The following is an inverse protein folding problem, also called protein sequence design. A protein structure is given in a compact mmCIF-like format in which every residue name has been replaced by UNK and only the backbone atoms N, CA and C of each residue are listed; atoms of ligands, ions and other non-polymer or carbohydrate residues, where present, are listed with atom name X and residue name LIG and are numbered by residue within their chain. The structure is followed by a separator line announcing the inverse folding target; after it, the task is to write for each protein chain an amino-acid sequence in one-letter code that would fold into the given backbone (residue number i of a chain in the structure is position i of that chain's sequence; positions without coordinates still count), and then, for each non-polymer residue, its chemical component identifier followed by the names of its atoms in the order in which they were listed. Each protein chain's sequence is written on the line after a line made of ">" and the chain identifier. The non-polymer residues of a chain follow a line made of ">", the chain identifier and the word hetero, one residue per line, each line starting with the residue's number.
data_IF_328550550822
#
_entry.id   IF_328550550822
#
_cell.length_a   1.000
_cell.length_b   1.000
_cell.length_c   1.000
_cell.angle_alpha   90.00
_cell.angle_beta   90.00
_cell.angle_gamma   90.00
#
_symmetry.space_group_name_H-M   'P 1'
#
loop_
_entity.id
_entity.type
_entity.pdbx_description
1 polymer ?
#
# COMPACT_ATOMS: atom_id res chain seq x y z
N UNK A 1 -9.74 48.64 13.06
CA UNK A 1 -9.33 48.71 13.81
C UNK A 1 -7.80 46.98 14.04
N UNK A 2 -6.85 47.31 13.82
CA UNK A 2 -5.62 46.35 13.20
C UNK A 2 -5.27 45.47 14.74
N UNK A 3 -5.05 44.33 14.61
CA UNK A 3 -4.58 43.73 15.91
C UNK A 3 -2.56 43.73 15.71
N UNK A 4 -2.41 44.00 16.90
CA UNK A 4 -0.76 44.52 17.28
C UNK A 4 -1.01 43.25 17.80
N UNK A 5 0.06 42.29 16.57
CA UNK A 5 0.10 40.70 17.60
C UNK A 5 1.82 40.89 17.95
N UNK A 6 1.64 41.30 19.78
CA UNK A 6 2.80 41.11 20.54
C UNK A 6 3.89 39.58 20.01
N UNK A 7 4.77 40.51 19.37
CA UNK A 7 6.18 39.33 18.97
C UNK A 7 6.77 38.97 20.28
N UNK A 8 6.97 38.13 20.59
CA UNK A 8 7.63 37.18 22.05
C UNK A 8 9.35 38.00 21.41
N UNK A 9 9.93 38.71 22.12
CA UNK A 9 11.29 38.74 21.58
C UNK A 9 12.09 37.81 22.22
N UNK A 10 12.56 36.32 21.59
CA UNK A 10 13.07 35.04 21.73
C UNK A 10 14.81 36.13 21.32
N UNK A 11 15.75 35.91 22.76
CA UNK A 11 16.66 36.70 22.75
C UNK A 11 17.57 35.99 21.77
N UNK A 12 17.60 35.29 20.98
CA UNK A 12 17.88 34.79 19.67
C UNK A 12 18.74 35.53 18.90
N UNK A 13 20.01 35.84 19.16
CA UNK A 13 20.79 37.07 17.86
C UNK A 13 20.42 35.97 16.58
N UNK A 14 19.77 36.70 15.92
CA UNK A 14 19.82 36.22 14.50
C UNK A 14 21.27 36.49 13.57
N UNK A 15 22.05 35.99 13.25
CA UNK A 15 22.79 35.76 12.51
C UNK A 15 23.15 35.06 11.38
N UNK A 16 23.34 35.29 9.94
CA UNK A 16 23.34 34.67 8.74
C UNK A 16 24.35 33.82 8.89
N UNK A 17 24.13 32.70 8.14
CA UNK A 17 24.42 31.08 8.18
C UNK A 17 25.95 31.66 7.58
N UNK A 18 26.73 31.00 7.88
CA UNK A 18 28.20 31.51 7.47
C UNK A 18 28.79 29.71 7.18
N UNK A 19 29.49 29.38 5.98
CA UNK A 19 30.18 28.51 5.46
C UNK A 19 31.06 27.86 6.34
N UNK A 20 31.65 28.11 7.51
CA UNK A 20 32.66 28.26 8.65
C UNK A 20 32.29 27.21 9.54
N UNK A 21 31.27 26.62 9.14
CA UNK A 21 30.91 25.62 9.73
C UNK A 21 30.27 25.86 11.61
N UNK A 22 29.82 24.45 12.17
CA UNK A 22 29.72 25.07 13.33
C UNK A 22 30.68 25.83 14.79
N UNK A 23 29.89 26.91 14.89
CA UNK A 23 30.52 27.84 16.24
C UNK A 23 30.59 27.22 17.41
N UNK A 24 31.90 26.56 17.97
CA UNK A 24 31.99 25.81 19.15
C UNK A 24 31.65 26.45 20.57
N UNK A 25 30.96 27.96 20.34
CA UNK A 25 31.13 28.86 21.51
C UNK A 25 29.48 29.02 21.37
N UNK A 26 28.48 28.63 20.30
CA UNK A 26 27.24 28.58 20.47
C UNK A 26 26.53 27.26 20.24
N UNK A 27 25.61 27.01 20.74
CA UNK A 27 24.57 25.73 21.41
C UNK A 27 23.89 25.67 19.88
N UNK A 28 24.42 24.50 19.32
CA UNK A 28 23.52 24.29 17.91
C UNK A 28 22.38 24.27 18.28
N UNK A 29 21.54 24.40 16.61
CA UNK A 29 20.00 24.10 16.97
C UNK A 29 19.16 22.40 17.39
N UNK A 30 20.36 21.24 16.76
CA UNK A 30 20.87 20.17 17.49
C UNK A 30 20.86 19.91 18.94
N UNK A 31 21.68 20.78 19.63
CA UNK A 31 21.97 20.56 20.63
C UNK A 31 20.62 21.53 21.85
N UNK A 32 19.93 22.36 21.24
CA UNK A 32 19.04 23.01 21.77
C UNK A 32 17.67 21.99 21.55
N UNK A 33 17.62 21.44 20.64
CA UNK A 33 16.94 20.47 20.10
C UNK A 33 16.88 19.15 21.09
N UNK A 34 17.63 18.85 21.45
CA UNK A 34 18.09 17.62 22.32
C UNK A 34 17.96 18.14 23.94
N UNK A 35 18.65 19.10 24.25
CA UNK A 35 18.23 19.37 25.39
C UNK A 35 16.51 19.81 25.72
N UNK A 36 15.73 20.25 24.71
CA UNK A 36 14.28 19.73 25.41
C UNK A 36 13.43 18.74 24.89
N UNK A 37 14.87 17.66 24.41
CA UNK A 37 14.05 16.25 24.47
C UNK A 37 13.23 16.06 23.03
N UNK A 38 13.31 16.93 22.29
CA UNK A 38 13.12 17.02 20.62
C UNK A 38 13.54 16.16 19.72
N UNK A 39 14.61 15.74 20.30
CA UNK A 39 14.90 13.92 19.53
C UNK A 39 14.93 12.89 19.98
N UNK A 40 14.36 12.58 21.41
CA UNK A 40 13.72 11.61 22.07
C UNK A 40 11.98 11.34 21.15
N UNK A 41 12.78 11.07 19.93
CA UNK A 41 11.44 10.06 19.39
C UNK A 41 11.54 8.97 20.14
N UNK A 42 10.32 8.36 20.75
CA UNK A 42 10.12 6.84 21.18
C UNK A 42 10.38 6.06 20.68
N UNK A 43 11.67 5.74 20.52
CA UNK A 43 12.26 3.78 20.00
C UNK A 43 11.12 3.19 20.29
N UNK A 44 9.75 3.08 19.42
CA UNK A 44 9.28 1.96 19.23
C UNK A 44 9.87 0.72 18.40
N UNK A 45 10.00 -0.39 18.83
CA UNK A 45 10.80 -1.22 18.24
C UNK A 45 10.02 -2.03 16.87
N UNK A 46 11.09 -1.82 16.40
CA UNK A 46 10.61 -2.35 14.66
C UNK A 46 9.84 -2.44 14.07
N UNK A 47 9.96 -1.18 12.89
CA UNK A 47 9.35 -1.61 11.80
C UNK A 47 10.24 -0.78 10.44
N UNK A 48 10.75 -1.22 9.50
CA UNK A 48 11.41 -0.46 8.44
C UNK A 48 10.59 0.73 7.80
N UNK A 49 11.15 2.05 7.56
CA UNK A 49 11.73 2.49 6.34
C UNK A 49 9.67 3.13 5.90
N UNK A 50 9.01 3.70 6.93
CA UNK A 50 8.03 4.83 6.35
C UNK A 50 7.91 5.45 7.16
N UNK A 51 8.21 7.04 6.28
CA UNK A 51 8.45 8.31 7.09
C UNK A 51 7.29 8.60 8.46
N UNK A 52 7.68 9.14 9.49
CA UNK A 52 6.87 9.35 10.53
C UNK A 52 5.98 10.26 10.29
N UNK A 53 4.93 10.69 9.31
CA UNK A 53 4.01 11.66 9.14
C UNK A 53 2.83 11.14 8.85
N UNK A 54 2.52 10.15 9.82
CA UNK A 54 1.39 9.22 9.88
C UNK A 54 0.45 9.37 10.82
N UNK A 55 1.31 9.82 12.03
CA UNK A 55 0.23 9.74 13.23
C UNK A 55 0.06 11.20 14.13
N UNK A 56 -0.74 11.56 14.65
CA UNK A 56 -0.89 13.01 15.12
C UNK A 56 -0.05 12.78 16.38
N UNK A 57 -0.15 14.34 16.86
CA UNK A 57 0.41 14.16 18.29
C UNK A 57 -0.10 13.45 19.25
N UNK A 58 -1.12 12.38 19.27
CA UNK A 58 -1.75 11.55 20.14
C UNK A 58 -1.18 10.18 19.63
N UNK A 59 -0.40 10.07 18.70
CA UNK A 59 0.15 8.69 18.12
C UNK A 59 -1.13 8.07 17.55
N UNK A 60 -2.45 8.53 17.24
CA UNK A 60 -3.59 8.03 16.51
C UNK A 60 -3.31 8.60 14.84
N UNK A 61 -3.50 7.79 14.15
CA UNK A 61 -2.82 7.21 12.60
C UNK A 61 -4.18 8.73 11.92
N UNK A 62 -3.20 9.98 11.01
CA UNK A 62 -4.23 10.63 10.55
C UNK A 62 -5.28 10.45 9.34
N UNK A 63 -4.46 9.53 9.03
CA UNK A 63 -6.00 8.94 8.03
C UNK A 63 -6.22 7.44 8.48
N UNK A 64 -7.49 7.55 9.78
CA UNK A 64 -8.24 6.39 9.73
C UNK A 64 -8.52 5.08 9.00
N UNK A 65 -8.67 4.19 9.67
CA UNK A 65 -9.21 2.97 8.54
C UNK A 65 -9.70 3.05 7.56
N UNK A 66 -10.59 3.80 7.40
CA UNK A 66 -11.43 4.23 6.42
C UNK A 66 -10.97 5.03 5.31
N UNK A 67 -10.03 5.92 5.38
CA UNK A 67 -9.39 7.04 4.64
C UNK A 67 -8.65 6.38 3.95
N UNK A 68 -7.59 5.09 4.65
CA UNK A 68 -6.44 4.52 4.26
C UNK A 68 -7.13 3.33 3.13
N UNK A 69 -8.24 2.68 3.27
CA UNK A 69 -8.36 1.51 2.60
C UNK A 69 -9.54 2.70 1.37
N UNK A 70 -9.94 3.67 1.36
CA UNK A 70 -10.54 4.19 0.29
C UNK A 70 -8.83 4.62 -0.82
N UNK A 71 -7.68 5.09 -0.05
CA UNK A 71 -7.10 5.39 -0.72
C UNK A 71 -6.28 4.25 -1.43
N UNK A 72 -5.96 3.13 -0.98
CA UNK A 72 -5.93 1.90 -1.66
C UNK A 72 -6.92 0.98 -2.34
N UNK A 73 -8.09 1.60 -2.59
CA UNK A 73 -9.27 0.88 -3.18
C UNK A 73 -9.02 2.28 -4.32
N UNK A 74 -9.04 3.50 -4.07
CA UNK A 74 -8.37 4.28 -5.19
C UNK A 74 -7.60 3.58 -6.33
N UNK A 75 -6.14 3.37 -5.60
CA UNK A 75 -4.95 2.70 -6.48
C UNK A 75 -5.74 1.60 -7.18
N UNK A 76 -6.01 0.59 -6.58
CA UNK A 76 -6.54 -0.60 -7.17
C UNK A 76 -7.52 -0.83 -8.32
N UNK A 77 -8.74 0.25 -7.89
CA UNK A 77 -9.01 0.48 -9.34
C UNK A 77 -8.86 1.11 -10.40
N UNK A 78 -7.58 2.17 -9.98
CA UNK A 78 -6.48 2.73 -11.02
C UNK A 78 -6.48 1.59 -11.80
N UNK A 79 -5.66 0.56 -10.93
CA UNK A 79 -4.34 -0.51 -11.89
C UNK A 79 -5.92 -1.37 -12.44
N UNK A 80 -7.20 -1.69 -11.76
CA UNK A 80 -8.24 -2.02 -12.89
C UNK A 80 -8.40 -1.81 -14.11
N UNK A 81 -8.21 -0.31 -14.14
CA UNK A 81 -8.80 0.57 -15.04
C UNK A 81 -8.18 0.14 -16.07
N UNK A 82 -6.18 0.67 -15.69
CA UNK A 82 -5.49 0.66 -16.36
C UNK A 82 -5.21 -1.02 -17.52
N UNK A 83 -5.33 -2.50 -16.79
CA UNK A 83 -5.28 -3.21 -16.72
C UNK A 83 -6.77 -3.65 -18.19
N UNK A 84 -7.55 -3.15 -17.77
CA UNK A 84 -9.02 -3.25 -18.66
C UNK A 84 -8.12 -2.51 -19.94
N UNK A 85 -7.89 -1.38 -20.05
CA UNK A 85 -7.44 -0.45 -21.33
C UNK A 85 -6.38 -1.22 -21.61
N UNK A 86 -5.42 -1.87 -21.17
CA UNK A 86 -4.23 -2.70 -21.82
C UNK A 86 -4.71 -4.07 -22.90
N UNK A 87 -5.60 -4.85 -21.78
CA UNK A 87 -6.23 -5.75 -22.40
C UNK A 87 -6.95 -5.72 -23.23
N UNK A 88 -7.56 -4.46 -23.69
CA UNK A 88 -8.57 -4.03 -24.78
C UNK A 88 -7.27 -3.75 -26.21
N UNK A 89 -6.32 -3.23 -25.91
CA UNK A 89 -5.67 -2.91 -26.68
C UNK A 89 -4.60 -4.06 -27.37
N UNK A 90 -4.14 -4.80 -26.48
CA UNK A 90 -3.92 -6.15 -26.89
C UNK A 90 -4.03 -7.01 -27.52
N UNK A 91 -5.13 -6.78 -27.80
CA UNK A 91 -5.90 -7.49 -28.78
C UNK A 91 -7.25 -7.13 -30.26
N UNK A 92 -6.01 -5.51 -29.84
CA UNK A 92 -7.40 -4.48 -30.98
C UNK A 92 -8.47 -4.41 -31.35
N UNK A 93 -8.87 -4.28 -29.99
CA UNK A 93 -10.34 -4.77 -29.78
C UNK A 93 -10.98 -3.13 -29.98
N UNK A 94 -12.15 -2.35 -30.37
CA UNK A 94 -12.18 -0.92 -30.26
C UNK A 94 -12.96 -0.82 -28.43
N UNK A 95 -12.08 0.26 -28.36
CA UNK A 95 -12.57 0.48 -26.70
C UNK A 95 -13.94 1.51 -26.78
N UNK A 96 -14.87 0.89 -26.14
CA UNK A 96 -15.66 1.31 -25.65
C UNK A 96 -16.23 2.53 -23.98
N UNK A 97 -15.53 3.36 -24.15
CA UNK A 97 -14.90 3.74 -23.08
C UNK A 97 -16.45 3.65 -21.66
N UNK A 98 -17.55 4.04 -22.19
CA UNK A 98 -18.76 4.06 -21.25
C UNK A 98 -18.59 2.80 -20.50
N UNK A 99 -18.09 1.21 -21.48
CA UNK A 99 -18.84 0.05 -20.73
C UNK A 99 -17.45 -0.05 -19.77
N UNK A 100 -16.14 0.72 -20.09
CA UNK A 100 -14.93 0.33 -19.27
C UNK A 100 -14.57 1.11 -18.07
N UNK A 101 -15.29 2.32 -18.23
CA UNK A 101 -15.92 3.44 -17.36
C UNK A 101 -16.77 2.89 -16.28
N UNK A 102 -18.00 2.13 -16.88
CA UNK A 102 -19.29 1.44 -15.59
C UNK A 102 -18.38 0.45 -15.17
N UNK A 103 -17.71 -0.66 -15.71
CA UNK A 103 -17.17 -1.76 -15.12
C UNK A 103 -15.72 -0.98 -14.00
N UNK A 104 -15.46 -0.38 -13.95
CA UNK A 104 -14.25 0.93 -13.32
C UNK A 104 -15.05 1.32 -11.69
N UNK A 105 -16.10 1.42 -12.38
CA UNK A 105 -16.93 2.25 -11.46
C UNK A 105 -17.98 0.81 -10.51
N UNK A 106 -18.26 -0.08 -11.09
CA UNK A 106 -19.15 -1.42 -10.21
C UNK A 106 -17.52 -2.08 -9.83
N UNK A 107 -16.57 -1.92 -9.91
CA UNK A 107 -15.21 -2.46 -9.74
C UNK A 107 -14.86 -1.94 -8.21
N UNK A 108 -14.88 -0.74 -8.06
CA UNK A 108 -14.62 0.21 -7.06
C UNK A 108 -15.15 0.11 -5.85
N UNK A 109 -16.44 -0.70 -5.90
CA UNK A 109 -17.06 -0.61 -4.17
C UNK A 109 -16.99 -1.98 -4.08
N UNK A 110 -16.53 -3.49 -4.55
CA UNK A 110 -15.97 -4.32 -4.38
C UNK A 110 -14.67 -4.14 -3.93
N UNK A 111 -13.87 -3.64 -4.43
CA UNK A 111 -12.22 -3.57 -3.91
C UNK A 111 -12.16 -2.76 -2.92
N UNK A 112 -13.38 -1.70 -2.57
CA UNK A 112 -13.14 -1.11 -1.13
C UNK A 112 -13.81 -2.10 0.11
N UNK A 113 -14.42 -2.71 -0.25
CA UNK A 113 -15.21 -3.88 0.53
C UNK A 113 -14.00 -4.76 0.89
N UNK A 114 -13.43 -5.41 -0.40
CA UNK A 114 -12.19 -6.12 0.20
C UNK A 114 -10.68 -5.50 0.82
N UNK A 115 -10.53 -4.43 0.74
CA UNK A 115 -9.39 -3.63 1.00
C UNK A 115 -10.01 -3.19 2.84
N UNK A 116 -10.92 -2.85 2.81
CA UNK A 116 -11.29 -2.68 4.34
C UNK A 116 -11.59 -3.98 4.85
N UNK A 117 -11.94 -4.78 4.81
CA UNK A 117 -11.61 -6.24 5.54
C UNK A 117 -10.93 -7.13 5.41
N UNK A 118 -9.54 -6.98 4.03
CA UNK A 118 -8.56 -7.54 4.77
C UNK A 118 -7.17 -7.34 4.64
N UNK A 119 -7.55 -5.86 4.21
CA UNK A 119 -5.87 -5.07 4.16
C UNK A 119 -5.73 -4.70 5.98
N UNK A 120 -4.55 -4.89 6.49
CA UNK A 120 -3.78 -5.12 7.59
C UNK A 120 -3.97 -3.55 8.47
N UNK A 121 -4.53 -3.15 9.40
CA UNK A 121 -5.06 -1.90 9.84
C UNK A 121 -4.29 -1.84 11.24
N UNK A 122 -3.76 -1.15 11.70
CA UNK A 122 -3.19 -0.85 12.63
C UNK A 122 -3.79 -0.33 13.88
N UNK A 123 -5.52 -0.01 13.44
CA UNK A 123 -6.57 0.19 14.38
C UNK A 123 -7.44 -0.96 14.05
N UNK A 124 -7.59 -1.56 15.44
CA UNK A 124 -8.87 -2.91 15.66
C UNK A 124 -10.28 -2.42 14.75
N UNK A 125 -10.45 -3.04 13.95
CA UNK A 125 -11.99 -3.31 13.43
C UNK A 125 -13.15 -3.58 14.71
N UNK A 126 -14.23 -2.69 14.36
CA UNK A 126 -15.57 -2.96 15.33
C UNK A 126 -16.05 -4.63 15.04
N UNK A 127 -15.58 -5.33 14.16
CA UNK A 127 -16.28 -6.50 13.32
C UNK A 127 -15.12 -7.90 13.74
N UNK A 128 -13.73 -7.51 14.09
CA UNK A 128 -12.81 -8.40 14.22
C UNK A 128 -12.53 -7.55 15.44
N UNK A 129 -12.67 -8.13 17.03
CA UNK A 129 -12.40 -7.37 18.20
C UNK A 129 -10.60 -8.07 18.20
N UNK A 130 -9.67 -7.26 18.54
CA UNK A 130 -8.26 -7.44 19.41
C UNK A 130 -8.26 -8.71 19.84
N UNK A 131 -7.65 -9.78 19.26
CA UNK A 131 -7.29 -11.29 20.13
C UNK A 131 -6.50 -10.70 20.95
N UNK A 132 -5.73 -11.37 22.03
CA UNK A 132 -4.67 -11.40 22.96
C UNK A 132 -3.52 -11.65 21.61
N UNK A 133 -1.92 -11.18 22.68
CA UNK A 133 -0.88 -11.30 22.41
C UNK A 133 -0.07 -12.44 21.23
N UNK A 134 -0.71 -13.45 21.45
CA UNK A 134 -0.40 -14.87 21.15
C UNK A 134 -1.39 -15.05 19.84
N UNK A 135 -2.77 -14.51 19.70
CA UNK A 135 -3.46 -15.09 18.55
C UNK A 135 -2.79 -13.84 17.54
N UNK A 136 -2.41 -12.66 17.60
CA UNK A 136 -1.99 -12.01 17.08
C UNK A 136 -1.15 -12.35 15.98
N UNK A 137 0.03 -13.04 16.40
CA UNK A 137 1.41 -13.98 15.54
C UNK A 137 0.31 -15.50 14.54
N UNK A 138 -0.78 -15.80 15.22
CA UNK A 138 -1.69 -17.01 14.35
C UNK A 138 -1.92 -16.25 13.03
N UNK A 139 -2.95 -15.06 13.46
CA UNK A 139 -3.73 -14.34 12.56
C UNK A 139 -3.02 -13.65 11.85
N UNK A 140 -1.34 -13.21 12.05
CA UNK A 140 -0.53 -12.40 10.79
C UNK A 140 -0.29 -14.03 9.51
N UNK A 141 0.21 -14.70 10.51
CA UNK A 141 0.68 -16.27 9.95
C UNK A 141 -0.58 -16.46 8.70
N UNK A 142 -1.94 -16.88 8.97
CA UNK A 142 -2.65 -16.80 8.71
C UNK A 142 -3.16 -15.86 7.36
N UNK A 143 -3.12 -14.88 7.88
CA UNK A 143 -2.92 -13.56 6.66
C UNK A 143 -1.99 -13.97 5.39
N UNK A 144 -0.68 -14.20 5.66
CA UNK A 144 0.37 -14.20 4.64
C UNK A 144 0.13 -15.62 4.42
N UNK A 145 -0.44 -17.08 5.18
CA UNK A 145 -1.13 -17.94 4.02
C UNK A 145 -2.23 -17.81 3.15
N UNK A 146 -3.24 -17.23 3.53
CA UNK A 146 -4.52 -16.52 2.71
C UNK A 146 -3.64 -15.86 1.47
N UNK A 147 -2.88 -14.86 1.56
CA UNK A 147 -2.49 -14.02 0.39
C UNK A 147 -1.67 -15.47 -0.47
N UNK A 148 -0.74 -15.78 0.34
CA UNK A 148 0.10 -16.41 -0.61
C UNK A 148 -0.86 -17.95 -1.74
N UNK A 149 -2.06 -18.50 -0.94
CA UNK A 149 -2.66 -18.91 -1.76
C UNK A 149 -3.38 -18.51 -2.77
N UNK A 150 -3.93 -17.48 -2.13
CA UNK A 150 -4.63 -16.46 -3.42
C UNK A 150 -3.50 -15.98 -4.33
N UNK A 151 -2.40 -15.25 -4.40
CA UNK A 151 -1.21 -15.23 -4.98
C UNK A 151 -0.95 -15.98 -6.19
N UNK A 152 -0.69 -17.57 -5.62
CA UNK A 152 -0.47 -18.76 -6.18
C UNK A 152 -1.80 -19.13 -7.47
N UNK A 153 -2.68 -19.01 -6.67
CA UNK A 153 -3.86 -19.59 -7.63
C UNK A 153 -4.45 -18.69 -8.40
N UNK A 154 -4.25 -17.16 -7.76
CA UNK A 154 -4.85 -15.88 -9.10
C UNK A 154 -3.58 -15.88 -10.25
N UNK A 155 -2.34 -16.02 -9.95
CA UNK A 155 -1.17 -15.99 -10.91
C UNK A 155 -1.51 -17.55 -11.88
N UNK A 156 -1.74 -18.18 -11.56
CA UNK A 156 -1.15 -19.65 -12.26
C UNK A 156 -2.62 -19.52 -12.78
N UNK A 157 -4.24 -19.45 -12.72
CA UNK A 157 -5.42 -19.44 -13.14
C UNK A 157 -5.45 -17.80 -14.53
N UNK A 158 -4.60 -16.80 -14.31
CA UNK A 158 -4.22 -15.77 -15.20
C UNK A 158 -3.61 -16.24 -16.12
N UNK A 159 -2.34 -17.29 -15.40
CA UNK A 159 -1.77 -17.66 -16.92
C UNK A 159 -3.20 -18.74 -17.45
N UNK A 160 -3.03 -19.65 -16.92
CA UNK A 160 -4.35 -20.57 -17.63
C UNK A 160 -5.29 -20.09 -18.40
N UNK A 161 -5.78 -18.68 -18.13
CA UNK A 161 -7.34 -18.51 -18.98
C UNK A 161 -6.59 -17.53 -19.87
N UNK A 162 -5.52 -17.00 -20.03
CA UNK A 162 -4.25 -15.83 -21.05
C UNK A 162 -4.25 -16.96 -22.06
N UNK A 163 -3.98 -18.46 -21.73
CA UNK A 163 -3.55 -19.37 -23.12
C UNK A 163 -4.39 -20.38 -23.30
N UNK A 164 -5.77 -20.62 -22.72
CA UNK A 164 -6.67 -21.77 -22.96
C UNK A 164 -7.77 -20.94 -23.79
N UNK A 165 -8.56 -19.96 -23.07
CA UNK A 165 -9.77 -19.12 -22.96
C UNK A 165 -9.23 -18.32 -24.63
N UNK A 166 -10.29 -18.33 -25.58
CA UNK A 166 -10.51 -16.73 -26.24
C UNK A 166 -10.39 -15.41 -25.63
N UNK A 167 -9.71 -14.59 -26.86
CA UNK A 167 -10.06 -13.18 -26.55
C UNK A 167 -10.93 -12.31 -25.47
N UNK A 168 -12.18 -12.66 -25.93
CA UNK A 168 -13.32 -12.02 -24.88
C UNK A 168 -13.51 -12.79 -23.44
N UNK A 169 -13.14 -13.95 -23.35
CA UNK A 169 -13.12 -14.59 -21.88
C UNK A 169 -12.16 -13.59 -21.34
N UNK A 170 -10.87 -13.71 -21.89
CA UNK A 170 -9.78 -12.86 -21.22
C UNK A 170 -10.01 -11.32 -21.06
N UNK A 171 -10.33 -10.55 -21.51
CA UNK A 171 -10.77 -9.17 -21.54
C UNK A 171 -11.27 -9.14 -20.42
N UNK A 172 -12.64 -9.96 -20.39
CA UNK A 172 -13.80 -9.48 -18.96
C UNK A 172 -12.73 -10.48 -17.56
N UNK A 173 -12.55 -11.46 -17.63
CA UNK A 173 -11.76 -11.70 -16.62
C UNK A 173 -9.90 -11.73 -15.87
N UNK A 174 -9.32 -10.73 -17.11
CA UNK A 174 -8.23 -10.56 -16.85
C UNK A 174 -7.52 -9.53 -16.08
N UNK A 175 -8.19 -8.47 -16.11
CA UNK A 175 -8.27 -7.10 -15.65
C UNK A 175 -8.48 -7.40 -13.76
N UNK A 176 -9.89 -8.18 -13.32
CA UNK A 176 -10.07 -8.11 -11.86
C UNK A 176 -8.84 -9.19 -11.34
N UNK A 177 -8.74 -10.69 -12.20
CA UNK A 177 -7.91 -11.25 -11.84
C UNK A 177 -6.29 -10.93 -11.78
N UNK A 178 -5.71 -10.02 -12.29
CA UNK A 178 -4.46 -9.43 -12.45
C UNK A 178 -4.47 -8.44 -11.14
N UNK A 179 -5.52 -7.70 -11.27
CA UNK A 179 -5.41 -6.67 -9.68
C UNK A 179 -5.51 -7.40 -8.55
N UNK A 180 -6.42 -8.67 -7.97
CA UNK A 180 -6.27 -9.37 -7.40
C UNK A 180 -5.00 -10.20 -7.06
N UNK A 181 -4.74 -10.52 -8.10
CA UNK A 181 -2.93 -11.01 -7.81
C UNK A 181 -1.62 -9.91 -7.87
N UNK A 182 -1.79 -8.79 -8.00
CA UNK A 182 -0.91 -7.91 -8.15
C UNK A 182 -1.32 -7.57 -6.46
N UNK A 183 -2.44 -7.17 -5.88
CA UNK A 183 -2.73 -7.33 -4.42
C UNK A 183 -2.18 -8.03 -3.62
N UNK A 184 -2.40 -9.34 -3.66
CA UNK A 184 -1.88 -10.26 -3.23
C UNK A 184 -0.64 -10.40 -3.04
N UNK A 185 0.31 -9.89 -4.13
CA UNK A 185 1.65 -9.65 -4.18
C UNK A 185 2.22 -8.87 -2.67
N UNK A 186 1.74 -8.07 -3.05
CA UNK A 186 2.01 -6.62 -2.51
C UNK A 186 2.05 -7.00 -0.78
N UNK A 187 0.67 -7.69 -0.69
CA UNK A 187 0.39 -8.15 0.87
C UNK A 187 0.94 -9.03 1.76
N UNK A 188 2.00 -10.03 0.46
CA UNK A 188 3.12 -10.59 1.27
C UNK A 188 4.06 -9.93 1.74
N UNK A 189 5.07 -11.18 2.81
CA UNK A 189 6.40 -10.54 2.84
C UNK A 189 7.12 -10.79 1.63
N UNK A 190 8.37 -10.31 1.53
CA UNK A 190 9.21 -9.97 0.56
C UNK A 190 9.78 -11.82 0.11
N UNK A 191 10.02 -12.27 1.39
CA UNK A 191 10.25 -13.79 1.18
C UNK A 191 9.28 -14.80 0.39
N UNK A 192 7.65 -14.49 0.87
CA UNK A 192 6.70 -15.49 0.45
C UNK A 192 6.05 -14.92 -0.71
N UNK A 193 6.26 -13.76 -1.02
CA UNK A 193 6.02 -12.82 -2.25
C UNK A 193 6.91 -13.63 -3.26
N UNK A 194 8.29 -14.02 -2.94
CA UNK A 194 9.17 -14.47 -3.80
C UNK A 194 8.82 -15.87 -4.39
N UNK A 195 8.74 -16.94 -2.93
CA UNK A 195 8.22 -17.78 -3.27
C UNK A 195 6.65 -18.22 -4.12
N UNK A 196 5.49 -17.42 -3.65
CA UNK A 196 4.28 -17.50 -4.94
C UNK A 196 4.35 -17.71 -6.28
N UNK A 197 5.56 -16.10 -6.65
CA UNK A 197 6.27 -15.67 -7.76
C UNK A 197 7.29 -17.33 -8.66
N UNK A 198 7.67 -17.93 -7.55
CA UNK A 198 8.60 -18.83 -8.03
C UNK A 198 7.39 -19.61 -8.28
N UNK A 199 6.69 -20.42 -7.94
CA UNK A 199 5.38 -21.32 -7.91
C UNK A 199 4.68 -21.02 -9.29
N UNK A 200 4.43 -19.58 -9.31
CA UNK A 200 3.73 -19.53 -10.49
C UNK A 200 4.30 -19.89 -12.14
N UNK A 201 5.55 -19.60 -11.77
CA UNK A 201 6.98 -19.58 -12.81
C UNK A 201 7.02 -21.03 -13.10
N UNK A 202 7.16 -21.90 -12.30
CA UNK A 202 7.04 -23.82 -12.29
C UNK A 202 6.08 -24.07 -12.84
N UNK A 203 4.78 -23.50 -12.87
CA UNK A 203 3.61 -23.84 -13.46
C UNK A 203 3.41 -23.19 -14.90
N UNK A 204 3.99 -22.32 -15.36
CA UNK A 204 4.36 -21.87 -16.17
C UNK A 204 4.92 -22.64 -17.17
N UNK A 205 6.04 -23.22 -16.84
CA UNK A 205 6.98 -24.38 -17.29
C UNK A 205 6.42 -25.59 -17.59
N UNK A 206 5.87 -26.15 -16.29
CA UNK A 206 5.20 -27.57 -16.43
C UNK A 206 3.83 -27.46 -17.06
N UNK A 207 3.50 -26.35 -17.30
CA UNK A 207 1.86 -26.13 -18.04
C UNK A 207 2.46 -26.11 -19.99
N UNK A 208 3.91 -26.09 -20.26
CA UNK A 208 4.21 -25.87 -21.46
C UNK A 208 4.10 -24.83 -22.46
N UNK A 209 3.52 -23.59 -21.41
CA UNK A 209 3.25 -22.49 -22.45
C UNK A 209 4.54 -21.98 -23.04
N UNK A 210 4.54 -21.64 -24.28
CA UNK A 210 5.68 -21.09 -25.36
C UNK A 210 5.98 -19.85 -24.58
N UNK A 211 7.02 -19.26 -24.65
CA UNK A 211 7.68 -18.39 -23.96
C UNK A 211 8.33 -17.63 -25.71
N UNK A 212 6.59 -16.84 -26.16
CA UNK A 212 7.00 -16.20 -27.53
C UNK A 212 6.21 -17.30 -28.91
#
# INVERSE_FOLDING_TARGET
>A
MARQRKEKNTGIRLKHPDRSGPDPSQETLLDLAAKRGLLDIPEGEGEEGTGNNGFDENGEPLVGRMGESILWSISLTMLHFTLDVLVANQYAVEIRWHNILSRTMQAFPIILLLVYSFHPHPTPSILLPLPPPRIQAIQALAHQIFFFVGSVSAGCYLIYITNMYGYYAVMKQSPPLGCLWIWSVIELNVFWATGSLICCGIFLKWGGYNFL
#
